data_IF_816433114687
#
_entry.id   IF_816433114687
#
_cell.length_a   1.000
_cell.length_b   1.000
_cell.length_c   1.000
_cell.angle_alpha   90.00
_cell.angle_beta   90.00
_cell.angle_gamma   90.00
#
_symmetry.space_group_name_H-M   'P 1'
#
loop_
_entity.id
_entity.type
_entity.pdbx_description
1 polymer ?
#
# COMPACT_ATOMS: atom_id res chain seq x y z
N UNK A 1 15.55 -37.51 10.01
CA UNK A 1 15.83 -36.38 9.96
C UNK A 1 15.45 -35.70 8.57
N UNK A 2 15.78 -36.13 7.62
CA UNK A 2 14.91 -35.90 6.11
C UNK A 2 14.18 -36.09 5.80
N UNK A 3 13.20 -37.24 6.36
CA UNK A 3 11.79 -37.57 6.22
C UNK A 3 11.10 -36.66 7.39
N UNK A 4 11.67 -36.16 8.50
CA UNK A 4 10.96 -35.36 9.36
C UNK A 4 10.48 -34.03 8.50
N UNK A 5 11.59 -33.30 8.14
CA UNK A 5 11.68 -31.84 7.37
C UNK A 5 10.81 -31.92 6.56
N UNK A 6 10.66 -32.86 5.56
CA UNK A 6 9.83 -32.90 4.34
C UNK A 6 8.00 -33.35 4.75
N UNK A 7 8.01 -33.88 5.76
CA UNK A 7 6.67 -34.28 6.56
C UNK A 7 6.34 -32.93 7.44
N UNK A 8 6.80 -32.16 7.80
CA UNK A 8 6.58 -30.70 8.33
C UNK A 8 6.51 -29.91 7.23
N UNK A 9 7.10 -29.67 5.99
CA UNK A 9 7.38 -29.06 4.70
C UNK A 9 5.82 -29.33 4.14
N UNK A 10 5.69 -30.17 4.21
CA UNK A 10 4.21 -31.03 3.70
C UNK A 10 3.08 -30.48 4.16
N UNK A 11 3.46 -30.74 5.41
CA UNK A 11 2.29 -30.02 6.28
C UNK A 11 1.71 -28.92 6.37
N UNK A 12 2.89 -27.89 6.56
CA UNK A 12 2.75 -26.24 6.32
C UNK A 12 1.89 -26.15 4.67
N UNK A 13 2.36 -26.74 3.79
CA UNK A 13 1.84 -26.53 2.41
C UNK A 13 0.26 -26.93 2.31
N UNK A 14 -0.04 -27.77 3.01
CA UNK A 14 -1.55 -28.17 3.03
C UNK A 14 -2.40 -26.98 3.56
N UNK A 15 -1.95 -26.50 4.18
CA UNK A 15 -2.63 -25.37 5.54
C UNK A 15 -2.56 -24.08 4.89
N UNK A 16 -1.85 -23.97 3.70
CA UNK A 16 -1.63 -22.05 3.16
C UNK A 16 -3.42 -21.73 2.61
N UNK A 17 -3.26 -20.86 3.00
CA UNK A 17 -4.81 -20.03 2.54
C UNK A 17 -4.45 -20.08 0.48
N UNK A 18 -4.65 -21.19 -0.43
CA UNK A 18 -4.40 -21.32 -1.58
C UNK A 18 -5.17 -20.01 -2.33
N UNK A 19 -6.38 -20.06 -2.00
CA UNK A 19 -7.25 -18.40 -2.30
C UNK A 19 -5.93 -17.29 -2.49
N UNK A 20 -5.67 -16.91 -1.16
CA UNK A 20 -5.18 -15.86 -0.77
C UNK A 20 -3.69 -16.00 -1.90
N UNK A 21 -2.66 -17.12 -1.53
CA UNK A 21 -1.81 -17.11 -2.47
C UNK A 21 -2.13 -17.07 -4.15
N UNK A 22 -3.11 -17.66 -4.36
CA UNK A 22 -3.42 -17.67 -5.87
C UNK A 22 -3.50 -16.42 -6.20
N UNK A 23 -4.30 -15.44 -5.30
CA UNK A 23 -4.30 -13.54 -5.82
C UNK A 23 -3.88 -13.34 -6.01
N UNK A 24 -2.56 -13.47 -5.55
CA UNK A 24 -1.11 -12.87 -4.81
C UNK A 24 -0.15 -12.68 -5.92
N UNK A 25 -0.28 -14.17 -6.61
CA UNK A 25 0.61 -14.66 -7.48
C UNK A 25 -0.08 -13.87 -8.73
N UNK A 26 -1.39 -13.76 -8.73
CA UNK A 26 -2.39 -13.18 -10.25
C UNK A 26 -2.27 -11.66 -9.81
N UNK A 27 -2.01 -10.84 -8.67
CA UNK A 27 -1.75 -9.52 -9.03
C UNK A 27 -0.24 -9.41 -9.56
N UNK A 28 0.99 -10.55 -8.99
CA UNK A 28 2.31 -9.68 -9.05
C UNK A 28 2.44 -9.95 -10.48
N UNK A 29 2.05 -11.06 -11.07
CA UNK A 29 2.41 -11.65 -12.26
C UNK A 29 1.54 -10.04 -13.46
N UNK A 30 0.26 -9.85 -13.47
CA UNK A 30 -0.76 -9.04 -13.78
C UNK A 30 0.28 -7.83 -13.96
N UNK A 31 0.85 -7.56 -12.62
CA UNK A 31 1.89 -6.23 -12.33
C UNK A 31 3.06 -6.33 -13.19
N UNK A 32 4.13 -7.35 -13.32
CA UNK A 32 5.29 -7.52 -13.73
C UNK A 32 5.06 -7.46 -15.84
N UNK A 33 3.21 -8.06 -16.22
CA UNK A 33 2.81 -7.65 -17.97
C UNK A 33 3.01 -6.50 -17.63
N UNK A 34 2.01 -5.85 -16.86
CA UNK A 34 1.70 -4.55 -17.28
C UNK A 34 2.90 -3.63 -17.08
N UNK A 35 3.89 -3.47 -16.19
CA UNK A 35 4.87 -2.78 -16.37
C UNK A 35 5.90 -3.51 -17.77
N UNK A 36 5.75 -4.56 -17.83
CA UNK A 36 6.42 -4.82 -19.01
C UNK A 36 6.16 -4.07 -20.21
N UNK A 37 4.91 -3.58 -20.15
CA UNK A 37 3.85 -2.87 -21.52
C UNK A 37 4.07 -1.33 -21.23
N UNK A 38 3.99 -0.96 -20.14
CA UNK A 38 4.04 0.43 -19.37
C UNK A 38 5.37 0.84 -20.27
N UNK A 39 6.21 -0.05 -20.01
CA UNK A 39 7.81 0.79 -20.16
C UNK A 39 8.04 -0.05 -21.23
N UNK A 40 7.64 -0.33 -22.60
CA UNK A 40 7.92 -0.80 -23.46
C UNK A 40 7.79 0.11 -24.70
N UNK A 41 9.05 0.53 -24.69
CA UNK A 41 9.12 2.11 -25.97
C UNK A 41 9.20 1.74 -27.03
N UNK A 42 8.94 1.95 -28.09
CA UNK A 42 9.25 1.60 -29.70
C UNK A 42 10.38 2.18 -30.27
N UNK A 43 11.46 3.00 -28.98
CA UNK A 43 12.35 3.65 -29.12
C UNK A 43 14.03 2.61 -29.38
N UNK A 44 14.58 2.21 -30.43
CA UNK A 44 15.44 1.62 -30.22
C UNK A 44 16.45 1.60 -29.84
N UNK A 45 16.67 2.90 -29.51
CA UNK A 45 17.93 3.50 -28.35
C UNK A 45 18.10 3.22 -26.83
N UNK A 46 16.68 2.74 -26.55
CA UNK A 46 16.70 2.83 -24.96
C UNK A 46 17.09 0.62 -24.97
N UNK A 47 18.18 0.69 -24.79
CA UNK A 47 18.69 -0.64 -24.48
C UNK A 47 18.80 -1.08 -23.02
N UNK A 48 17.75 -1.03 -22.50
CA UNK A 48 17.31 -0.93 -20.91
C UNK A 48 15.77 -1.73 -20.93
N UNK A 49 15.26 -2.06 -22.23
CA UNK A 49 13.81 -2.23 -22.30
C UNK A 49 13.49 -3.53 -21.44
N UNK A 50 14.22 -4.25 -20.41
CA UNK A 50 14.17 -5.07 -19.43
C UNK A 50 14.07 -4.58 -18.09
N UNK A 51 15.07 -3.78 -17.55
CA UNK A 51 15.56 -3.35 -16.45
C UNK A 51 14.36 -3.12 -15.48
N UNK A 52 13.42 -2.54 -16.35
CA UNK A 52 11.89 -2.50 -14.73
C UNK A 52 11.65 -3.85 -14.51
N UNK A 53 11.40 -4.53 -15.53
CA UNK A 53 10.40 -5.95 -15.17
C UNK A 53 11.56 -6.60 -14.80
N UNK A 54 13.14 -6.91 -15.17
CA UNK A 54 13.92 -7.28 -14.55
C UNK A 54 13.98 -7.56 -13.12
N UNK A 55 14.02 -5.76 -12.39
CA UNK A 55 14.17 -5.60 -11.55
C UNK A 55 12.45 -5.74 -10.60
N UNK A 56 11.82 -5.73 -10.84
CA UNK A 56 10.49 -5.94 -10.70
C UNK A 56 10.58 -7.63 -9.97
N UNK A 57 10.83 -8.70 -10.93
CA UNK A 57 11.00 -9.88 -10.32
C UNK A 57 11.82 -9.92 -10.09
N UNK A 58 13.25 -9.44 -9.75
CA UNK A 58 14.50 -9.73 -8.35
C UNK A 58 13.12 -9.11 -7.24
N UNK A 59 12.68 -8.04 -6.96
CA UNK A 59 11.82 -7.61 -5.98
C UNK A 59 10.85 -8.30 -5.13
N UNK A 60 10.25 -9.17 -6.61
CA UNK A 60 8.95 -10.02 -6.40
C UNK A 60 9.33 -11.34 -5.77
N UNK A 61 10.69 -11.91 -6.53
CA UNK A 61 11.84 -13.02 -5.53
C UNK A 61 12.33 -12.88 -4.19
N UNK A 62 12.63 -11.31 -3.82
CA UNK A 62 13.60 -11.08 -2.65
C UNK A 62 11.82 -11.02 -1.85
N UNK A 63 11.03 -10.87 -2.13
CA UNK A 63 9.45 -10.37 -1.48
C UNK A 63 9.33 -11.79 -1.30
N UNK A 64 8.77 -12.54 -2.31
CA UNK A 64 8.90 -13.69 -1.84
C UNK A 64 9.74 -14.78 -0.60
N UNK A 65 10.66 -14.88 -1.03
CA UNK A 65 11.31 -15.26 0.24
C UNK A 65 11.34 -14.44 1.75
N UNK A 66 11.08 -13.45 1.60
CA UNK A 66 10.88 -12.66 3.17
C UNK A 66 9.69 -12.58 3.35
N UNK A 67 8.41 -13.16 2.76
CA UNK A 67 7.40 -14.03 3.59
C UNK A 67 7.30 -15.38 3.73
N UNK A 68 7.85 -16.09 3.00
CA UNK A 68 8.19 -17.28 3.21
C UNK A 68 9.09 -17.60 4.47
N UNK A 69 9.89 -16.33 4.86
CA UNK A 69 11.15 -16.36 6.15
C UNK A 69 9.65 -15.70 7.36
N UNK A 70 9.12 -14.90 6.83
CA UNK A 70 8.14 -14.44 8.43
C UNK A 70 6.86 -15.62 8.54
N UNK A 71 6.70 -16.82 7.61
CA UNK A 71 5.86 -17.86 7.56
C UNK A 71 5.95 -18.90 8.40
N UNK A 72 7.41 -18.55 8.59
CA UNK A 72 8.18 -20.25 9.40
C UNK A 72 8.24 -19.54 10.64
N UNK A 73 8.05 -18.20 11.12
CA UNK A 73 8.17 -17.96 12.69
C UNK A 73 6.64 -17.43 12.90
N UNK A 74 6.50 -17.58 14.42
CA UNK A 74 5.05 -17.29 14.87
C UNK A 74 5.08 -15.95 14.78
N UNK A 75 4.60 -15.21 14.50
CA UNK A 75 4.14 -13.54 14.36
C UNK A 75 4.12 -12.97 15.91
N UNK A 76 3.57 -13.87 16.62
CA UNK A 76 3.55 -13.56 17.72
C UNK A 76 4.76 -13.08 18.73
N UNK A 77 5.77 -13.20 18.15
CA UNK A 77 7.42 -12.40 17.84
C UNK A 77 6.92 -10.94 18.01
N UNK A 78 6.16 -10.56 16.84
CA UNK A 78 6.47 -9.21 16.22
C UNK A 78 5.80 -8.58 17.81
N UNK A 79 5.16 -8.93 18.03
CA UNK A 79 4.41 -8.57 19.38
C UNK A 79 5.15 -8.20 20.72
N UNK A 80 6.29 -9.40 20.82
CA UNK A 80 7.21 -8.97 22.08
C UNK A 80 8.27 -7.83 20.98
N UNK A 81 8.66 -7.76 20.31
CA UNK A 81 9.68 -6.86 19.42
C UNK A 81 8.80 -5.14 18.54
N UNK A 82 7.85 -5.63 19.09
CA UNK A 82 7.25 -3.96 18.72
C UNK A 82 7.87 -3.04 19.22
N UNK A 83 8.22 -2.71 20.89
CA UNK A 83 8.62 -1.29 21.39
C UNK A 83 10.00 -1.11 20.27
N UNK A 84 10.85 -2.52 20.23
CA UNK A 84 11.88 -2.37 19.07
C UNK A 84 11.80 -1.35 17.79
N UNK A 85 11.01 -2.41 17.57
CA UNK A 85 10.47 -2.34 16.47
C UNK A 85 10.48 -0.73 15.88
N UNK A 86 9.40 -0.40 16.94
CA UNK A 86 9.16 1.30 16.69
C UNK A 86 10.06 2.55 17.02
N UNK A 87 11.12 2.03 17.74
CA UNK A 87 12.74 2.44 18.09
C UNK A 87 13.52 2.80 16.59
N UNK A 88 13.03 1.44 15.44
CA UNK A 88 14.01 1.66 14.26
C UNK A 88 13.30 2.15 13.74
N UNK A 89 11.63 2.15 13.62
CA UNK A 89 10.89 2.81 12.75
C UNK A 89 11.41 4.52 12.74
N UNK A 90 11.40 4.96 13.85
CA UNK A 90 11.91 6.31 14.15
C UNK A 90 12.68 6.78 13.95
N UNK A 91 14.10 6.21 13.89
CA UNK A 91 15.47 5.91 13.60
C UNK A 91 15.36 5.99 12.34
N UNK A 92 14.56 4.73 11.38
CA UNK A 92 14.78 4.86 10.11
C UNK A 92 14.60 5.90 9.26
N UNK A 93 13.20 6.31 9.95
CA UNK A 93 12.70 7.78 9.15
C UNK A 93 12.91 9.05 9.63
N UNK A 94 14.06 9.14 10.53
CA UNK A 94 15.05 10.12 11.00
C UNK A 94 16.18 10.23 9.94
N UNK A 95 16.82 9.01 9.82
CA UNK A 95 18.04 8.99 9.04
C UNK A 95 17.92 9.13 7.32
N UNK A 96 16.62 9.10 6.73
CA UNK A 96 16.42 9.17 5.37
C UNK A 96 16.58 11.03 5.87
N UNK A 97 16.11 11.54 6.39
CA UNK A 97 16.40 13.35 5.87
C UNK A 97 18.04 13.74 6.32
N UNK A 98 18.67 12.70 6.88
CA UNK A 98 20.47 12.89 7.32
C UNK A 98 21.11 12.12 5.83
N UNK A 99 20.96 11.17 5.59
CA UNK A 99 21.83 10.67 4.27
C UNK A 99 20.49 10.23 3.04
N UNK A 100 19.53 10.26 2.85
CA UNK A 100 18.59 10.41 2.13
C UNK A 100 18.92 10.77 0.15
N UNK A 101 18.78 10.29 -0.47
CA UNK A 101 18.61 10.90 -1.52
C UNK A 101 17.03 11.98 -2.22
N UNK A 102 17.78 13.05 -2.66
CA UNK A 102 16.59 13.71 -3.16
C UNK A 102 16.24 13.03 -4.61
N UNK A 103 15.18 12.72 -4.99
CA UNK A 103 14.71 12.98 -6.34
C UNK A 103 12.85 13.35 -6.31
N UNK A 104 12.74 14.06 -7.12
CA UNK A 104 11.66 14.87 -7.81
C UNK A 104 11.30 15.87 -6.68
N UNK A 105 12.54 16.62 -5.86
CA UNK A 105 12.18 17.77 -5.26
C UNK A 105 12.18 16.90 -3.78
N UNK A 106 11.92 15.73 -3.42
CA UNK A 106 11.39 15.52 -2.04
C UNK A 106 12.94 13.71 -1.84
N UNK A 107 13.66 14.22 -0.29
CA UNK A 107 14.42 13.32 0.44
C UNK A 107 13.66 11.93 0.51
N UNK A 108 13.32 11.29 0.14
CA UNK A 108 12.64 9.74 0.67
C UNK A 108 12.94 8.79 0.42
N UNK A 109 14.12 8.77 -0.31
CA UNK A 109 15.11 7.33 -0.87
C UNK A 109 16.53 6.99 -0.25
N UNK A 110 16.70 5.83 0.15
CA UNK A 110 18.20 5.50 0.61
C UNK A 110 18.72 4.30 -0.28
N UNK A 111 19.87 5.38 -0.74
CA UNK A 111 20.43 4.17 -2.06
C UNK A 111 21.44 3.24 -0.98
N UNK A 112 21.49 1.80 -1.25
CA UNK A 112 21.86 0.84 -0.82
C UNK A 112 22.73 0.35 -2.41
N UNK A 113 23.86 0.55 -2.63
CA UNK A 113 24.50 0.28 -4.08
C UNK A 113 23.50 0.34 -5.16
N UNK A 114 23.12 -0.97 -5.58
CA UNK A 114 22.04 -1.07 -6.98
C UNK A 114 20.76 -0.79 -6.36
N UNK A 115 19.97 -1.04 -5.24
CA UNK A 115 19.13 -0.81 -4.44
C UNK A 115 18.67 0.51 -4.26
N UNK A 116 17.50 0.90 -4.05
CA UNK A 116 16.48 2.27 -4.08
C UNK A 116 15.71 1.73 -2.51
N UNK A 117 15.82 2.24 -1.52
CA UNK A 117 14.81 1.74 -0.37
C UNK A 117 14.00 2.97 0.33
N UNK A 118 12.80 2.67 0.33
CA UNK A 118 11.90 3.67 0.89
C UNK A 118 11.53 3.57 1.95
N UNK A 119 12.33 3.86 3.21
CA UNK A 119 11.65 3.54 4.60
C UNK A 119 10.44 3.96 4.86
N UNK A 120 9.68 5.15 4.34
CA UNK A 120 8.55 5.14 4.65
C UNK A 120 7.80 4.12 4.17
N UNK A 121 8.07 2.95 3.72
CA UNK A 121 7.29 2.06 3.00
C UNK A 121 7.46 0.89 4.39
N UNK A 122 8.43 0.91 4.52
CA UNK A 122 8.40 -0.49 5.58
C UNK A 122 7.81 0.41 6.93
N UNK A 123 8.10 1.88 7.49
CA UNK A 123 7.29 1.74 8.14
C UNK A 123 5.38 1.99 8.50
N UNK A 124 4.72 1.94 7.40
CA UNK A 124 3.73 1.27 7.50
C UNK A 124 3.10 -0.14 8.42
N UNK A 125 3.92 -0.90 7.69
CA UNK A 125 4.20 -2.32 8.76
C UNK A 125 4.61 -2.26 9.83
N UNK A 126 5.60 -1.67 10.48
CA UNK A 126 5.88 -1.34 11.96
C UNK A 126 5.17 -0.68 12.37
N UNK A 127 4.24 0.21 11.89
CA UNK A 127 3.30 0.86 12.96
C UNK A 127 2.26 0.12 12.58
N UNK A 128 1.78 -0.57 12.01
CA UNK A 128 0.54 -1.88 11.92
C UNK A 128 0.96 -2.65 13.32
N UNK A 129 2.33 -3.02 13.08
CA UNK A 129 2.63 -3.94 14.88
C UNK A 129 2.91 -2.92 15.53
N UNK A 130 2.71 -2.15 15.89
CA UNK A 130 3.12 -1.58 16.83
C UNK A 130 1.41 -1.18 17.55
N UNK A 131 0.35 -0.15 16.45
CA UNK A 131 -0.93 -0.12 16.95
C UNK A 131 -1.33 -1.42 17.59
N UNK A 132 -1.18 -2.52 16.75
CA UNK A 132 -2.05 -3.73 16.72
C UNK A 132 -1.84 -4.26 18.57
N UNK A 133 -0.28 -4.13 19.03
CA UNK A 133 0.00 -4.22 19.99
C UNK A 133 -0.49 -3.53 21.45
N UNK A 134 -0.63 -2.18 20.87
CA UNK A 134 -1.65 -1.72 21.96
C UNK A 134 -2.71 -1.37 21.73
N UNK A 135 -2.97 -1.25 21.39
CA UNK A 135 -4.64 -1.76 20.64
C UNK A 135 -5.33 -3.07 21.28
N UNK A 136 -4.08 -4.28 21.17
CA UNK A 136 -4.56 -5.30 21.66
C UNK A 136 -4.77 -5.58 23.05
N UNK A 137 -4.04 -4.57 23.78
CA UNK A 137 -3.72 -4.76 25.16
C UNK A 137 -4.80 -3.55 26.14
N UNK A 138 -5.52 -2.82 25.30
CA UNK A 138 -6.71 -2.16 25.07
C UNK A 138 -8.50 -2.97 25.02
N UNK A 139 -8.48 -3.43 26.37
CA UNK A 139 -9.36 -4.31 26.44
C UNK A 139 -10.98 -3.19 26.31
N UNK A 140 -11.06 -2.17 27.15
CA UNK A 140 -12.41 -1.49 27.28
C UNK A 140 -12.64 -0.95 26.20
N UNK A 141 -12.10 -0.67 24.94
CA UNK A 141 -12.32 0.26 23.67
C UNK A 141 -12.24 1.61 23.79
N UNK A 142 -12.26 2.31 22.88
CA UNK A 142 -11.64 3.77 22.74
C UNK A 142 -12.89 4.60 22.98
N UNK A 143 -13.62 5.17 24.20
CA UNK A 143 -14.75 5.46 24.14
C UNK A 143 -14.81 7.03 24.72
N UNK A 144 -13.67 7.49 24.74
CA UNK A 144 -13.16 9.24 25.22
C UNK A 144 -12.25 9.25 24.69
N UNK A 145 -12.18 10.78 24.26
CA UNK A 145 -10.98 11.90 23.77
C UNK A 145 -9.46 11.20 24.41
N UNK A 146 -9.65 10.97 25.79
CA UNK A 146 -8.54 10.58 26.81
C UNK A 146 -8.17 9.32 26.03
N UNK A 147 -8.45 8.56 26.12
CA UNK A 147 -8.02 7.06 25.62
C UNK A 147 -7.79 6.82 24.34
N UNK A 148 -7.94 8.60 23.58
CA UNK A 148 -6.66 8.24 22.07
C UNK A 148 -5.91 8.44 22.30
N UNK A 149 -5.00 9.31 23.61
CA UNK A 149 -4.02 9.86 23.60
C UNK A 149 -2.54 9.23 23.30
N UNK A 150 -3.02 8.18 23.93
CA UNK A 150 -1.49 7.27 24.14
C UNK A 150 -1.82 6.56 22.24
N UNK A 151 -2.67 6.63 21.53
CA UNK A 151 -2.90 6.33 20.08
C UNK A 151 -2.12 7.34 18.85
N UNK A 152 -2.45 8.58 19.72
CA UNK A 152 -1.70 9.81 18.70
C UNK A 152 -0.47 9.83 19.57
N UNK A 153 -0.18 9.70 20.34
CA UNK A 153 1.22 9.70 21.34
C UNK A 153 2.72 8.49 20.23
N UNK A 154 1.67 7.42 19.66
CA UNK A 154 2.38 6.70 19.29
C UNK A 154 2.76 6.81 17.99
N UNK A 155 1.37 7.57 16.78
CA UNK A 155 1.05 7.60 15.80
C UNK A 155 1.79 8.97 15.36
N UNK A 156 1.75 10.11 16.01
CA UNK A 156 2.20 11.08 16.09
C UNK A 156 4.06 11.54 15.35
N UNK A 157 4.98 10.90 16.04
CA UNK A 157 5.75 10.96 15.87
C UNK A 157 6.17 10.61 14.69
N UNK A 158 6.39 9.26 14.04
CA UNK A 158 6.32 8.70 12.70
C UNK A 158 5.35 9.26 11.23
N UNK A 159 4.27 9.75 11.80
CA UNK A 159 3.23 10.60 11.27
C UNK A 159 4.02 12.57 10.78
N UNK A 160 4.91 12.50 11.67
CA UNK A 160 5.29 14.31 11.70
C UNK A 160 6.25 13.93 10.79
N UNK A 161 7.44 12.94 10.96
CA UNK A 161 8.63 12.49 10.31
C UNK A 161 8.06 12.43 8.29
N UNK A 162 7.30 11.62 8.46
CA UNK A 162 6.45 11.39 6.94
C UNK A 162 5.95 12.72 6.54
N UNK A 163 5.60 13.30 7.25
CA UNK A 163 4.11 15.01 6.24
C UNK A 163 6.26 15.34 6.10
N UNK A 164 6.94 15.61 7.26
CA UNK A 164 8.12 16.46 7.23
C UNK A 164 9.07 16.08 5.66
N UNK A 165 8.51 15.00 5.41
CA UNK A 165 9.63 14.44 3.56
C UNK A 165 8.75 15.28 2.72
N UNK A 166 8.05 15.69 2.98
CA UNK A 166 6.57 16.16 1.85
C UNK A 166 5.86 14.86 1.11
N UNK A 167 5.97 13.51 2.37
CA UNK A 167 4.88 12.35 1.73
C UNK A 167 3.55 12.60 2.03
N UNK A 168 3.12 13.40 1.53
CA UNK A 168 0.98 13.55 1.68
C UNK A 168 0.70 12.01 1.55
N UNK A 169 0.74 11.40 0.66
CA UNK A 169 0.66 9.83 0.28
C UNK A 169 0.56 8.79 1.19
N UNK A 170 1.87 8.71 1.93
CA UNK A 170 2.50 7.59 2.90
C UNK A 170 1.53 8.47 4.07
N UNK A 171 1.90 9.75 4.70
CA UNK A 171 1.17 9.87 5.97
C UNK A 171 -0.67 9.85 5.55
N UNK A 172 -1.36 10.12 4.99
CA UNK A 172 -2.61 9.49 4.36
C UNK A 172 -2.69 8.38 4.68
N UNK A 173 -2.08 7.04 4.41
CA UNK A 173 -2.17 5.85 4.24
C UNK A 173 -1.80 5.53 5.92
N UNK A 174 -0.92 6.20 6.86
CA UNK A 174 -1.06 6.03 8.33
C UNK A 174 -2.04 6.27 8.65
N UNK A 175 -2.96 7.68 8.38
CA UNK A 175 -4.11 7.75 9.32
C UNK A 175 -5.21 7.06 9.07
N UNK A 176 -5.31 6.19 7.88
CA UNK A 176 -6.20 4.94 7.18
C UNK A 176 -5.93 3.74 7.94
N UNK A 177 -4.61 3.56 8.58
CA UNK A 177 -4.60 2.26 8.97
C UNK A 177 -5.01 2.82 10.49
N UNK A 178 -4.66 3.18 10.98
CA UNK A 178 -4.83 4.17 12.79
C UNK A 178 -6.51 3.94 12.48
N UNK A 179 -6.82 4.86 11.74
CA UNK A 179 -8.67 4.79 11.61
C UNK A 179 -9.67 3.07 11.82
N UNK A 180 -8.70 2.42 10.73
CA UNK A 180 -9.23 1.05 10.47
C UNK A 180 -9.30 0.24 11.72
N UNK A 181 -8.03 0.20 11.99
CA UNK A 181 -7.49 -0.84 13.50
C UNK A 181 -8.52 0.06 14.58
N UNK A 182 -8.04 1.50 15.03
CA UNK A 182 -9.26 1.87 15.64
C UNK A 182 -10.96 1.65 15.92
N UNK A 183 -11.33 1.49 14.51
CA UNK A 183 -13.04 1.42 14.21
C UNK A 183 -13.32 -0.23 14.93
N UNK A 184 -12.05 -1.17 14.12
CA UNK A 184 -12.18 -2.94 14.52
C UNK A 184 -11.88 -3.03 16.24
N UNK A 185 -11.09 -1.70 17.30
CA UNK A 185 -10.95 -2.06 18.24
C UNK A 185 -12.17 -1.48 19.11
N UNK A 186 -13.25 -0.75 18.45
CA UNK A 186 -14.20 -0.22 19.36
C UNK A 186 -14.60 0.98 20.04
N UNK A 187 -13.80 1.97 18.50
CA UNK A 187 -14.00 3.36 18.17
C UNK A 187 -15.75 3.83 18.48
N UNK A 188 -15.67 4.74 19.76
CA UNK A 188 -17.30 4.92 19.57
C UNK A 188 -17.52 5.98 18.56
N UNK A 189 -18.78 5.79 17.71
CA UNK A 189 -19.56 6.71 16.69
C UNK A 189 -19.54 8.06 16.94
N UNK A 190 -19.48 8.47 17.94
CA UNK A 190 -19.61 9.55 18.71
C UNK A 190 -18.14 10.29 18.37
N UNK A 191 -16.98 9.59 18.91
CA UNK A 191 -15.96 10.41 18.66
C UNK A 191 -15.57 10.68 16.69
N UNK A 192 -15.81 9.94 16.19
CA UNK A 192 -15.85 9.88 14.90
C UNK A 192 -16.69 11.15 14.26
N UNK A 193 -17.43 10.66 14.65
CA UNK A 193 -18.48 12.33 13.96
C UNK A 193 -17.69 13.53 14.47
N UNK A 194 -17.42 13.62 15.92
CA UNK A 194 -16.44 14.71 16.46
C UNK A 194 -15.21 14.88 15.68
N UNK A 195 -14.90 14.00 15.79
CA UNK A 195 -13.32 14.05 14.45
C UNK A 195 -13.85 15.12 13.53
N UNK A 196 -14.61 14.51 12.73
CA UNK A 196 -14.87 14.63 11.04
C UNK A 196 -15.33 16.50 11.35
N UNK A 197 -16.45 16.53 12.25
CA UNK A 197 -16.75 17.94 12.25
C UNK A 197 -15.56 19.33 13.21
N UNK A 198 -14.98 18.15 13.54
CA UNK A 198 -13.60 19.21 14.24
C UNK A 198 -12.63 19.24 12.52
N UNK A 199 -12.47 18.55 11.86
CA UNK A 199 -12.31 18.48 10.25
C UNK A 199 -12.46 19.18 9.54
N UNK A 200 -13.71 19.12 9.23
CA UNK A 200 -14.16 20.44 8.64
C UNK A 200 -13.88 21.47 8.97
N UNK A 201 -14.59 21.50 10.31
CA UNK A 201 -14.01 23.24 11.19
C UNK A 201 -12.77 23.83 11.33
N UNK A 202 -11.47 23.12 11.03
CA UNK A 202 -10.39 23.48 10.88
C UNK A 202 -9.93 23.24 9.49
N UNK A 203 -10.69 22.86 8.83
CA UNK A 203 -9.79 22.67 6.90
C UNK A 203 -9.63 24.26 6.65
N UNK A 204 -10.43 25.20 7.14
CA UNK A 204 -9.84 26.57 6.00
C UNK A 204 -8.76 26.80 6.77
N UNK A 205 -8.31 26.75 8.38
CA UNK A 205 -6.62 26.77 9.10
C UNK A 205 -6.18 26.00 8.19
N UNK A 206 -6.24 24.74 7.57
CA UNK A 206 -5.29 24.06 7.56
C UNK A 206 -4.98 24.47 6.08
N UNK A 207 -5.82 24.66 5.63
CA UNK A 207 -6.08 25.38 4.30
C UNK A 207 -5.21 26.67 3.87
N UNK A 208 -5.32 27.55 4.91
CA UNK A 208 -4.66 29.08 4.37
C UNK A 208 -3.01 29.03 4.82
N UNK A 209 -2.76 27.87 6.11
CA UNK A 209 -1.49 28.63 7.07
C UNK A 209 -0.79 27.02 6.85
N UNK A 210 -1.34 25.91 6.55
CA UNK A 210 -0.63 24.23 7.00
C UNK A 210 -0.34 23.84 5.87
N UNK A 211 -1.09 23.78 4.70
CA UNK A 211 -0.83 23.43 3.29
C UNK A 211 0.05 24.05 2.30
N UNK A 212 1.20 23.49 1.69
CA UNK A 212 1.51 24.00 0.99
C UNK A 212 1.12 24.35 -0.44
N UNK A 213 1.80 24.90 -1.66
CA UNK A 213 1.24 25.22 -2.82
C UNK A 213 0.85 24.23 -3.57
N UNK A 214 1.29 23.09 -3.50
CA UNK A 214 1.67 22.23 -4.53
C UNK A 214 0.42 20.83 -4.15
N UNK A 215 0.33 20.79 -2.56
CA UNK A 215 -0.96 20.25 -2.25
C UNK A 215 -2.49 20.68 -2.28
N UNK A 216 -2.32 22.51 -1.90
CA UNK A 216 -3.80 22.88 -2.34
C UNK A 216 -3.82 22.79 -3.77
N UNK A 217 -2.50 22.84 -4.88
CA UNK A 217 -2.88 22.56 -6.66
C UNK A 217 -3.50 21.25 -6.65
N UNK A 218 -3.08 20.34 -6.33
CA UNK A 218 -3.44 19.15 -5.84
C UNK A 218 -5.26 18.85 -5.91
N UNK A 219 -5.36 19.36 -4.62
CA UNK A 219 -7.05 19.13 -4.17
C UNK A 219 -7.83 20.23 -5.60
N UNK A 220 -6.98 21.43 -5.85
CA UNK A 220 -7.69 22.29 -7.18
C UNK A 220 -7.97 21.21 -7.87
N UNK A 221 -6.91 20.70 -8.65
CA UNK A 221 -7.23 19.86 -9.89
C UNK A 221 -8.23 18.93 -10.21
N UNK A 222 -8.93 18.60 -8.97
CA UNK A 222 -9.71 17.35 -8.82
C UNK A 222 -11.12 18.22 -9.23
N UNK A 223 -10.86 19.68 -8.86
CA UNK A 223 -12.32 20.36 -9.42
C UNK A 223 -12.13 21.35 -11.05
N UNK A 224 -10.75 21.17 -11.19
CA UNK A 224 -10.55 22.21 -11.87
C UNK A 224 -9.33 21.82 -12.68
N UNK A 225 -9.04 21.09 -13.07
CA UNK A 225 -7.72 20.42 -14.24
C UNK A 225 -6.97 21.62 -14.75
N UNK A 226 -7.43 22.53 -15.05
CA UNK A 226 -6.52 23.86 -15.48
C UNK A 226 -5.81 24.62 -14.56
N UNK A 227 -6.03 24.22 -13.20
CA UNK A 227 -5.35 25.04 -12.34
C UNK A 227 -4.18 24.49 -12.42
N UNK A 228 -3.44 23.80 -12.99
CA UNK A 228 -2.17 22.94 -13.01
C UNK A 228 -1.68 22.30 -14.52
N UNK A 229 -1.70 23.32 -15.80
CA UNK A 229 -1.90 22.24 -16.61
C UNK A 229 -0.54 21.88 -17.12
N UNK A 230 0.51 22.32 -16.42
CA UNK A 230 1.47 21.07 -16.82
C UNK A 230 2.47 20.63 -15.55
N UNK A 231 1.76 20.06 -14.10
CA UNK A 231 1.45 19.12 -13.68
C UNK A 231 0.65 18.34 -13.39
N UNK A 232 -0.15 18.13 -11.96
CA UNK A 232 -1.18 16.90 -11.63
C UNK A 232 -2.54 17.07 -12.20
N UNK A 233 -2.90 18.23 -13.16
CA UNK A 233 -3.64 18.24 -13.82
C UNK A 233 -3.56 17.78 -15.31
N UNK A 234 -2.13 17.74 -15.46
CA UNK A 234 -1.69 16.81 -17.49
C UNK A 234 -2.09 15.54 -16.76
N UNK A 235 -1.78 15.10 -15.55
CA UNK A 235 -1.69 13.87 -15.24
C UNK A 235 -2.96 13.21 -15.30
N UNK A 236 -3.90 14.08 -14.90
CA UNK A 236 -5.59 13.44 -14.29
C UNK A 236 -5.93 13.33 -15.97
N UNK A 237 -5.74 14.31 -16.81
CA UNK A 237 -6.53 14.48 -17.91
C UNK A 237 -6.17 13.47 -18.93
N UNK A 238 -4.33 13.40 -19.17
CA UNK A 238 -3.75 12.32 -19.73
C UNK A 238 -4.50 10.94 -19.44
N UNK A 239 -4.63 10.56 -18.36
CA UNK A 239 -5.11 9.88 -17.35
C UNK A 239 -6.67 8.88 -18.02
N UNK A 240 -7.43 10.11 -17.78
CA UNK A 240 -8.53 10.02 -18.49
C UNK A 240 -8.92 9.80 -19.79
N UNK A 241 -7.81 10.03 -20.86
CA UNK A 241 -7.79 9.87 -22.05
C UNK A 241 -7.26 8.23 -22.52
N UNK A 242 -6.31 8.03 -21.58
CA UNK A 242 -5.82 6.75 -22.01
C UNK A 242 -7.23 5.33 -20.78
N UNK A 243 -7.73 5.32 -20.09
CA UNK A 243 -8.59 4.80 -19.60
C UNK A 243 -9.52 4.85 -20.23
N UNK A 244 -10.22 6.16 -20.90
CA UNK A 244 -11.27 6.64 -22.30
C UNK A 244 -11.27 5.16 -23.33
N UNK A 245 -10.24 6.06 -23.94
CA UNK A 245 -9.48 5.10 -25.35
C UNK A 245 -9.65 3.58 -25.38
N UNK A 246 -9.26 2.88 -24.62
CA UNK A 246 -9.59 1.46 -24.02
C UNK A 246 -10.38 0.82 -24.42
N UNK A 247 -11.84 1.53 -23.84
CA UNK A 247 -13.13 1.16 -24.43
C UNK A 247 -13.45 -0.32 -23.73
N UNK A 248 -14.12 -0.65 -24.28
CA UNK A 248 -14.56 -2.42 -23.52
C UNK A 248 -13.85 -3.37 -23.41
N UNK A 249 -13.08 -3.68 -24.14
CA UNK A 249 -11.55 -5.04 -24.23
C UNK A 249 -10.10 -4.31 -24.43
N UNK A 250 -10.18 -3.22 -24.55
CA UNK A 250 -9.01 -2.44 -24.62
C UNK A 250 -8.25 -1.92 -26.49
N UNK A 251 -7.26 -1.90 -26.25
CA UNK A 251 -6.49 -1.50 -27.38
C UNK A 251 -6.10 -2.46 -27.72
N UNK A 252 -5.39 -3.40 -27.00
CA UNK A 252 -4.31 -4.50 -26.94
C UNK A 252 -2.93 -4.78 -26.02
N UNK A 253 -2.50 -5.32 -25.61
CA UNK A 253 -1.02 -5.02 -24.75
C UNK A 253 -0.27 -4.78 -25.66
N UNK A 254 0.57 -3.50 -24.94
CA UNK A 254 2.05 -3.46 -25.88
C UNK A 254 1.40 -2.13 -26.88
N UNK A 255 0.11 -2.24 -26.82
CA UNK A 255 -0.56 -1.48 -28.24
C UNK A 255 -1.37 0.01 -27.64
N UNK A 256 -1.14 0.31 -26.44
CA UNK A 256 -1.74 1.59 -25.43
C UNK A 256 -0.96 2.61 -26.14
N UNK A 257 -1.48 3.65 -27.15
CA UNK A 257 -0.70 5.09 -27.60
C UNK A 257 -0.55 5.87 -26.95
N UNK A 258 -0.98 6.35 -25.51
CA UNK A 258 -0.84 7.09 -24.39
C UNK A 258 0.13 6.48 -23.63
N UNK A 259 0.26 5.10 -23.06
CA UNK A 259 1.50 4.69 -22.19
C UNK A 259 2.54 4.58 -23.17
N UNK A 260 2.18 4.19 -24.31
CA UNK A 260 3.86 3.88 -25.72
C UNK A 260 4.41 5.34 -25.86
N UNK A 261 3.55 5.96 -25.79
CA UNK A 261 3.82 7.46 -26.46
C UNK A 261 4.52 8.27 -25.14
N UNK A 262 4.64 7.81 -24.21
CA UNK A 262 5.01 8.73 -23.06
C UNK A 262 3.95 9.92 -22.96
N UNK A 263 2.56 10.00 -23.35
CA UNK A 263 2.02 11.34 -22.93
C UNK A 263 1.61 11.03 -21.50
N UNK A 264 1.59 10.14 -20.81
CA UNK A 264 1.31 9.53 -19.54
C UNK A 264 2.58 9.94 -18.83
N UNK A 265 2.96 9.96 -18.06
CA UNK A 265 3.93 10.31 -16.92
C UNK A 265 3.73 9.62 -15.75
N UNK A 266 4.91 8.83 -15.41
CA UNK A 266 4.84 8.36 -14.18
C UNK A 266 3.54 6.65 -14.43
N UNK A 267 3.08 6.48 -15.93
CA UNK A 267 2.33 5.17 -16.22
C UNK A 267 2.81 4.14 -15.41
N UNK A 268 3.94 3.58 -14.98
CA UNK A 268 4.34 2.50 -14.32
C UNK A 268 4.23 2.25 -13.08
N UNK A 269 3.95 3.69 -12.41
CA UNK A 269 4.33 3.41 -11.16
C UNK A 269 2.59 4.31 -10.48
N UNK A 270 2.77 5.36 -10.42
CA UNK A 270 1.40 5.51 -9.89
C UNK A 270 -0.10 5.92 -10.92
N UNK A 271 0.29 5.70 -12.26
CA UNK A 271 -0.74 5.76 -13.08
C UNK A 271 -1.23 4.50 -14.05
N UNK A 272 -0.52 2.84 -13.26
CA UNK A 272 -0.56 2.40 -13.60
C UNK A 272 -2.08 1.65 -14.35
N UNK A 273 -2.65 1.62 -13.28
CA UNK A 273 -4.19 1.73 -13.76
C UNK A 273 -5.21 2.21 -14.86
N UNK A 274 -3.96 3.24 -15.38
CA UNK A 274 -4.72 3.77 -16.70
C UNK A 274 -4.17 2.80 -17.71
N UNK A 275 -3.40 2.55 -17.61
CA UNK A 275 -2.45 1.41 -18.49
C UNK A 275 -3.71 0.18 -18.90
N UNK A 276 -3.76 -0.34 -17.74
CA UNK A 276 -4.63 -1.44 -17.47
C UNK A 276 -5.69 -1.24 -18.00
N UNK A 277 -6.47 0.32 -18.23
CA UNK A 277 -7.78 0.99 -18.88
C UNK A 277 -7.72 0.70 -20.41
N UNK A 278 -6.43 1.07 -20.44
CA UNK A 278 -5.99 1.71 -22.16
C UNK A 278 -6.16 0.33 -22.82
N UNK A 279 -5.42 -0.74 -22.79
CA UNK A 279 -4.83 -1.75 -22.95
C UNK A 279 -5.76 -3.05 -22.89
N UNK A 280 -6.10 -3.19 -21.99
CA UNK A 280 -7.00 -4.13 -21.54
C UNK A 280 -8.67 -3.50 -21.05
N UNK A 281 -8.58 -2.31 -21.41
CA UNK A 281 -10.28 -1.86 -21.35
C UNK A 281 -10.93 -2.26 -19.97
N UNK A 282 -12.44 -1.85 -20.16
CA UNK A 282 -13.50 -2.00 -18.92
C UNK A 282 -13.30 -3.59 -18.29
N UNK A 283 -13.19 -4.79 -19.15
CA UNK A 283 -13.06 -5.76 -18.64
C UNK A 283 -11.56 -5.97 -17.78
N UNK A 284 -10.64 -5.48 -18.51
CA UNK A 284 -9.28 -5.53 -17.34
C UNK A 284 -9.21 -5.15 -16.39
N UNK A 285 -9.82 -3.61 -16.04
CA UNK A 285 -10.52 -3.14 -15.19
C UNK A 285 -11.10 -3.52 -14.21
N UNK A 286 -12.37 -4.19 -14.41
CA UNK A 286 -13.18 -4.55 -13.81
C UNK A 286 -12.47 -6.36 -13.04
N UNK A 287 -11.26 -7.09 -14.10
CA UNK A 287 -11.14 -8.43 -13.38
C UNK A 287 -9.93 -7.65 -12.49
N UNK A 288 -8.97 -6.84 -12.70
CA UNK A 288 -8.51 -6.31 -11.72
C UNK A 288 -8.91 -6.17 -10.40
N UNK A 289 -10.17 -5.34 -10.55
CA UNK A 289 -10.75 -4.89 -9.09
C UNK A 289 -11.39 -6.11 -8.42
N UNK A 290 -11.99 -7.17 -9.23
CA UNK A 290 -11.76 -8.46 -8.57
C UNK A 290 -11.06 -8.85 -7.70
N UNK A 291 -10.03 -9.05 -8.26
CA UNK A 291 -8.56 -9.58 -8.08
C UNK A 291 -8.42 -9.26 -6.12
N UNK A 292 -8.20 -7.83 -6.26
CA UNK A 292 -8.40 -6.78 -5.21
C UNK A 292 -9.64 -6.90 -4.05
N UNK A 293 -10.54 -7.44 -4.75
CA UNK A 293 -11.70 -7.78 -3.98
C UNK A 293 -11.45 -9.15 -2.96
N UNK A 294 -10.98 -10.31 -3.89
CA UNK A 294 -10.76 -11.59 -3.53
C UNK A 294 -9.40 -11.19 -1.87
N UNK A 295 -8.36 -10.13 -2.70
CA UNK A 295 -7.50 -10.20 -1.60
C UNK A 295 -8.00 -9.24 -0.27
N UNK A 296 -8.82 -7.98 -0.10
CA UNK A 296 -9.63 -7.59 0.90
C UNK A 296 -10.51 -8.37 1.36
N UNK A 297 -11.46 -9.55 1.02
CA UNK A 297 -12.25 -10.71 0.89
C UNK A 297 -11.63 -11.20 2.00
N UNK A 298 -10.42 -11.96 1.55
CA UNK A 298 -9.10 -13.18 2.44
C UNK A 298 -8.42 -12.51 3.71
N UNK A 299 -8.53 -11.02 3.61
CA UNK A 299 -7.48 -10.48 4.82
C UNK A 299 -8.87 -10.33 5.81
N UNK A 300 -9.97 -9.82 5.37
CA UNK A 300 -11.09 -9.89 6.57
C UNK A 300 -11.20 -11.40 7.07
N UNK A 301 -10.97 -12.53 6.44
CA UNK A 301 -11.76 -13.17 7.05
C UNK A 301 -10.22 -13.88 7.80
N UNK A 302 -9.16 -13.42 7.38
CA UNK A 302 -8.39 -14.28 7.96
C UNK A 302 -8.09 -13.43 9.21
N UNK A 303 -8.91 -12.20 9.45
CA UNK A 303 -8.68 -10.90 10.95
C UNK A 303 -9.58 -11.81 11.86
N UNK A 304 -10.79 -12.28 11.16
CA UNK A 304 -11.75 -12.79 11.93
C UNK A 304 -11.46 -14.54 12.24
N UNK A 305 -10.89 -15.12 11.85
CA UNK A 305 -10.29 -16.43 12.23
C UNK A 305 -8.93 -16.47 12.88
N UNK A 306 -8.54 -15.40 13.18
CA UNK A 306 -7.29 -15.29 14.19
C UNK A 306 -7.11 -15.95 15.50
N UNK A 307 -6.32 -16.45 16.01
CA UNK A 307 -6.41 -16.66 17.62
C UNK A 307 -6.46 -16.06 18.53
N UNK A 308 -6.08 -14.59 18.33
CA UNK A 308 -6.11 -13.82 19.30
C UNK A 308 -6.32 -12.26 18.66
N UNK A 309 -6.09 -11.55 19.30
CA UNK A 309 -6.50 -9.88 18.94
C UNK A 309 -5.76 -9.26 18.39
N UNK A 310 -4.47 -9.80 18.96
CA UNK A 310 -3.17 -9.30 18.19
C UNK A 310 -3.32 -9.59 16.60
N UNK A 311 -3.26 -10.65 16.40
CA UNK A 311 -3.03 -11.45 14.83
C UNK A 311 -4.46 -10.82 14.33
N UNK A 312 -5.95 -10.78 14.40
CA UNK A 312 -7.07 -9.91 14.19
C UNK A 312 -6.66 -8.52 14.22
N UNK A 313 -6.06 -7.82 14.61
CA UNK A 313 -5.81 -6.07 14.41
C UNK A 313 -4.65 -6.25 13.29
N UNK A 314 -3.51 -6.84 13.60
CA UNK A 314 -2.50 -6.86 12.02
C UNK A 314 -3.17 -6.98 10.42
N UNK A 315 -4.19 -8.45 10.73
CA UNK A 315 -4.76 -8.20 9.07
C UNK A 315 -5.65 -6.95 9.09
N UNK A 316 -6.02 -6.71 10.11
CA UNK A 316 -7.46 -5.33 10.02
C UNK A 316 -6.42 -4.04 9.30
N UNK A 317 -5.32 -4.07 10.31
CA UNK A 317 -4.36 -3.05 9.65
C UNK A 317 -3.67 -3.06 8.44
N UNK A 318 -3.50 -4.07 7.49
CA UNK A 318 -3.05 -4.77 6.57
C UNK A 318 -4.27 -4.52 5.67
N UNK A 319 -5.13 -4.74 6.34
CA UNK A 319 -6.73 -4.66 5.01
C UNK A 319 -6.82 -3.04 5.07
N UNK A 320 -6.66 -2.43 6.03
CA UNK A 320 -7.03 -0.97 6.10
C UNK A 320 -5.68 -0.54 4.71
N UNK A 321 -4.90 -0.70 5.07
CA UNK A 321 -3.45 -0.28 4.22
C UNK A 321 -3.89 -0.49 2.61
N UNK A 322 -4.36 -1.94 2.46
CA UNK A 322 -4.61 -1.93 1.46
C UNK A 322 -5.81 -1.38 0.77
N UNK A 323 -6.90 -1.67 1.58
CA UNK A 323 -8.22 -0.92 0.88
C UNK A 323 -7.83 0.72 0.74
N UNK A 324 -6.84 1.14 1.65
CA UNK A 324 -7.10 2.81 0.95
C UNK A 324 -5.87 3.23 -0.12
N UNK A 325 -5.10 2.60 -0.42
CA UNK A 325 -4.25 2.49 -1.21
C UNK A 325 -4.20 2.00 -2.62
N UNK A 326 -5.41 1.28 -3.05
CA UNK A 326 -6.63 0.56 -4.18
C UNK A 326 -7.24 2.24 -4.18
N UNK A 327 -8.38 2.39 -3.28
CA UNK A 327 -9.19 3.28 -3.56
C UNK A 327 -8.85 4.60 -3.81
N UNK A 328 -7.22 5.15 -3.29
CA UNK A 328 -6.82 6.30 -3.56
C UNK A 328 -6.19 6.03 -5.23
N UNK A 329 -5.35 4.81 -5.53
CA UNK A 329 -4.71 5.16 -6.75
C UNK A 329 -5.46 4.98 -7.74
N UNK A 330 -6.26 3.83 -8.18
CA UNK A 330 -7.91 3.73 -9.01
C UNK A 330 -8.60 5.21 -8.65
N UNK A 331 -9.13 5.79 -7.67
CA UNK A 331 -9.79 7.24 -7.67
C UNK A 331 -9.01 8.19 -8.44
N UNK A 332 -7.73 7.96 -7.94
CA UNK A 332 -7.04 9.27 -8.70
C UNK A 332 -6.32 9.32 -10.35
N UNK A 333 -6.57 7.96 -10.60
CA UNK A 333 -6.51 7.76 -12.32
C UNK A 333 -7.71 8.21 -12.54
N UNK A 334 -8.82 7.63 -12.32
CA UNK A 334 -10.19 8.09 -12.47
C UNK A 334 -10.63 9.66 -12.68
N UNK A 335 -9.66 10.24 -11.49
CA UNK A 335 -9.89 11.97 -11.90
C UNK A 335 -11.19 12.52 -10.38
N UNK A 336 -11.36 10.99 -9.71
CA UNK A 336 -12.54 11.28 -8.31
C UNK A 336 -11.56 11.60 -7.19
N UNK A 337 -10.01 11.44 -7.23
CA UNK A 337 -9.64 11.77 -6.06
C UNK A 337 -8.36 12.74 -6.07
N UNK A 338 -7.73 13.03 -5.23
CA UNK A 338 -6.70 14.07 -5.61
C UNK A 338 -5.29 12.81 -6.03
N UNK A 339 -4.65 13.79 -6.83
CA UNK A 339 -3.32 12.76 -7.25
C UNK A 339 -2.31 13.12 -5.80
N UNK A 340 -1.76 11.92 -5.71
CA UNK A 340 -1.05 11.27 -4.03
C UNK A 340 -0.20 10.82 -4.43
N UNK A 341 0.06 9.88 -5.17
CA UNK A 341 1.35 9.37 -5.37
C UNK A 341 1.63 8.26 -4.51
N UNK A 342 0.00 7.35 -4.40
CA UNK A 342 0.02 6.61 -3.66
C UNK A 342 0.62 5.22 -5.06
N UNK A 343 0.71 4.12 -5.04
CA UNK A 343 1.10 3.19 -5.53
C UNK A 343 0.35 1.92 -5.37
N UNK A 344 -0.31 1.20 -6.54
CA UNK A 344 -1.10 0.42 -6.27
C UNK A 344 -0.88 -0.66 -5.92
N UNK A 345 -0.62 -1.54 -4.94
CA UNK A 345 -0.31 -2.72 -4.10
C UNK A 345 0.20 -3.79 -4.79
N UNK A 346 0.93 -4.69 -5.37
CA UNK A 346 1.41 -5.63 -6.38
C UNK A 346 1.71 -5.26 -7.76
N UNK A 347 1.11 -4.37 -8.09
CA UNK A 347 1.18 -3.81 -9.43
C UNK A 347 1.73 -2.96 -9.76
N UNK A 348 2.04 -1.55 -9.12
CA UNK A 348 2.87 -0.81 -9.42
C UNK A 348 3.90 -1.17 -9.10
N UNK A 349 5.05 -0.44 -10.18
CA UNK A 349 6.06 -0.71 -9.98
C UNK A 349 7.13 0.18 -8.81
N UNK A 350 7.75 -0.63 -8.15
CA UNK A 350 8.44 -0.07 -6.60
C UNK A 350 8.82 -1.07 -6.10
N UNK A 351 10.55 -1.34 -5.64
CA UNK A 351 10.97 -2.24 -5.09
C UNK A 351 10.67 -2.15 -3.62
N UNK A 352 10.52 -1.26 -2.99
CA UNK A 352 10.40 -1.09 -1.84
C UNK A 352 9.17 -1.65 -1.21
N UNK A 353 7.63 -1.27 -2.06
CA UNK A 353 6.48 -1.18 -1.82
C UNK A 353 6.13 -2.41 -2.10
N UNK A 354 6.80 -3.26 -3.26
CA UNK A 354 6.34 -5.06 -3.52
C UNK A 354 6.71 -5.71 -2.27
N UNK A 355 7.98 -5.48 -2.00
CA UNK A 355 8.45 -5.94 -0.67
C UNK A 355 7.81 -5.84 0.37
N UNK A 356 7.37 -4.96 0.30
CA UNK A 356 5.90 -4.81 2.16
C UNK A 356 5.00 -5.21 1.93
N UNK A 357 4.33 -5.18 0.72
CA UNK A 357 3.00 -5.98 0.19
C UNK A 357 3.53 -7.53 0.71
N UNK A 358 4.77 -8.39 -0.16
CA UNK A 358 4.48 -9.20 0.25
C UNK A 358 5.05 -10.01 1.56
N UNK A 359 5.31 -8.99 2.42
CA UNK A 359 5.91 -9.14 3.90
C UNK A 359 4.21 -9.22 4.50
N UNK A 360 3.39 -8.14 4.45
CA UNK A 360 2.38 -7.86 4.49
C UNK A 360 1.33 -9.23 4.33
N UNK A 361 2.02 -10.24 3.36
CA UNK A 361 1.13 -11.43 2.57
C UNK A 361 1.50 -12.31 3.59
N UNK A 362 3.14 -12.55 4.02
CA UNK A 362 3.96 -13.31 4.48
C UNK A 362 2.94 -13.50 5.95
N UNK A 363 2.68 -11.93 6.56
CA UNK A 363 2.11 -12.17 8.12
C UNK A 363 0.76 -12.31 8.19
N UNK A 364 -0.14 -12.48 6.63
CA UNK A 364 -0.88 -12.73 7.04
C UNK A 364 -1.00 -14.25 6.75
N UNK A 365 -0.42 -14.77 6.22
CA UNK A 365 -0.45 -16.55 5.84
C UNK A 365 -0.21 -17.21 7.10
N UNK A 366 0.79 -16.44 7.62
CA UNK A 366 1.09 -17.00 9.18
C UNK A 366 0.36 -16.61 10.24
N UNK A 367 -1.15 -15.68 10.26
CA UNK A 367 -2.10 -15.73 11.15
C UNK A 367 -3.17 -16.85 10.82
N UNK A 368 -2.85 -16.78 9.39
CA UNK A 368 -4.16 -18.25 8.81
C UNK A 368 -3.46 -19.31 9.39
N UNK A 369 -2.25 -19.40 9.31
CA UNK A 369 -1.58 -21.45 9.49
C UNK A 369 -1.88 -21.58 11.08
N UNK A 370 -1.89 -20.25 11.92
CA UNK A 370 -1.95 -20.98 13.19
C UNK A 370 -3.17 -20.23 13.94
N UNK A 371 -4.46 -20.18 12.63
CA UNK A 371 -5.78 -19.53 13.58
C UNK A 371 -6.24 -20.67 14.44
N UNK A 372 -7.33 -20.09 15.57
CA UNK A 372 -8.14 -21.74 15.94
C UNK A 372 -8.73 -22.91 15.21
N UNK A 373 -8.21 -23.76 14.64
CA UNK A 373 -9.53 -24.63 14.63
C UNK A 373 -10.46 -24.64 15.40
N UNK A 374 -11.85 -24.05 14.77
CA UNK A 374 -13.31 -24.78 15.33
C UNK A 374 -13.64 -26.11 15.15
N UNK A 375 -12.97 -27.28 16.45
CA UNK A 375 -13.39 -28.13 16.35
C UNK A 375 -14.95 -28.38 16.28
N UNK A 376 -15.52 -28.39 15.46
CA UNK A 376 -16.61 -28.60 15.49
C UNK A 376 -17.05 -30.65 16.12
N UNK A 377 -17.59 -30.64 17.70
CA UNK A 377 -17.66 -31.99 17.68
C UNK A 377 -18.84 -32.20 17.55
#
# INVERSE_FOLDING_TARGET
>A
MEEEVDMHFLYYWRRIDGTLLLTLLALALTGILIIGSATHMNDPTYAGRFDFVTRQGVFFLLGFALAAFFMRYDYRLLYRWAPALYIINCIMLLGVRLVGTSALGAQRWIQIGPITLQPSEFAKVLMIICLARMLAEHKDGFRTWRSLLPVAGLMLPPFILVFIQPDLGTSLVFAAICFGMLFLSGLRMKIVRQALLALVALFPVLWFFLLHDYQKKRILVLFDPDVDPFGSGYHVIQSKISIGSGGFIGQGLFEGTQSQLNFLPENHTDFIFSVIGEELGFVGAIFLLFLYFLLLYRTIVISRSSGDAFGSLLACGIFSMWLFQVFINVGMTLGIMPVTGIPLPFISYGGSALMVNMLCAGILMNIYLRRKKLMFN
#
